data_IF_595607388375
#
_entry.id   IF_595607388375
#
_cell.length_a   1.000
_cell.length_b   1.000
_cell.length_c   1.000
_cell.angle_alpha   90.00
_cell.angle_beta   90.00
_cell.angle_gamma   90.00
#
_symmetry.space_group_name_H-M   'P 1'
#
loop_
_entity.id
_entity.type
_entity.pdbx_description
1 polymer ?
#
# COMPACT_ATOMS: atom_id res chain seq x y z
N UNK A 1 5.30 13.22 -1.37
CA UNK A 1 4.19 12.98 -2.29
C UNK A 1 3.50 11.18 -2.56
N UNK A 2 2.18 11.26 -2.52
CA UNK A 2 1.73 9.93 -2.88
C UNK A 2 1.57 9.91 -4.07
N UNK A 3 2.49 9.95 -4.61
CA UNK A 3 2.64 9.95 -6.48
C UNK A 3 3.35 9.35 -7.05
N UNK A 4 3.14 8.44 -7.92
CA UNK A 4 4.51 7.71 -8.59
C UNK A 4 4.24 6.85 -9.57
N UNK A 5 4.66 6.37 -10.69
CA UNK A 5 4.97 5.52 -12.07
C UNK A 5 5.64 4.09 -11.51
N UNK A 6 5.14 3.25 -11.96
CA UNK A 6 5.67 2.19 -11.76
C UNK A 6 7.35 2.08 -12.88
N UNK A 7 7.41 2.89 -13.59
CA UNK A 7 8.34 3.20 -14.24
C UNK A 7 9.22 4.43 -13.64
N UNK A 8 10.80 3.77 -14.09
CA UNK A 8 11.83 5.39 -13.56
C UNK A 8 12.55 5.57 -14.33
N UNK A 9 13.12 7.05 -14.14
CA UNK A 9 14.25 7.56 -15.20
C UNK A 9 13.27 8.88 -16.01
N UNK A 10 13.84 9.98 -16.19
CA UNK A 10 13.70 10.97 -16.51
C UNK A 10 13.11 10.63 -17.59
N UNK A 11 13.10 9.51 -18.87
CA UNK A 11 12.44 9.52 -20.07
C UNK A 11 10.85 8.93 -19.45
N UNK A 12 10.85 8.96 -18.79
CA UNK A 12 9.28 8.10 -17.40
C UNK A 12 8.44 9.37 -17.58
N UNK A 13 8.90 10.57 -16.96
CA UNK A 13 8.51 11.76 -16.24
C UNK A 13 7.51 11.99 -16.66
N UNK A 14 6.52 12.25 -15.89
CA UNK A 14 4.92 12.64 -16.33
C UNK A 14 4.63 14.53 -15.24
N UNK A 15 4.81 15.21 -16.89
CA UNK A 15 4.62 16.82 -16.30
C UNK A 15 3.51 17.45 -14.88
N UNK A 16 2.14 16.37 -14.77
CA UNK A 16 1.22 16.89 -14.01
C UNK A 16 1.28 15.71 -12.91
N UNK A 17 2.27 15.17 -12.93
CA UNK A 17 2.71 13.95 -11.58
C UNK A 17 2.02 14.22 -10.46
N UNK A 18 1.74 15.92 -9.44
CA UNK A 18 1.79 16.09 -8.50
C UNK A 18 0.19 16.81 -8.61
N UNK A 19 -0.26 17.04 -9.35
CA UNK A 19 -1.91 18.04 -9.43
C UNK A 19 -2.40 17.37 -9.32
N UNK A 20 -3.47 18.05 -8.30
CA UNK A 20 -4.20 16.97 -7.26
C UNK A 20 -4.58 15.98 -6.37
N UNK A 21 -2.42 15.57 -6.34
CA UNK A 21 -2.26 14.45 -5.61
C UNK A 21 -1.87 14.71 -4.26
N UNK A 22 -1.77 13.57 -3.09
CA UNK A 22 -1.52 14.11 -1.57
C UNK A 22 0.12 14.19 -1.53
N UNK A 23 0.66 15.41 -0.86
CA UNK A 23 1.53 15.15 -0.53
C UNK A 23 1.74 15.44 1.17
N UNK A 24 2.38 15.03 1.74
CA UNK A 24 2.46 14.56 3.56
C UNK A 24 4.08 15.23 3.53
N UNK A 25 3.26 16.26 4.87
CA UNK A 25 5.13 16.87 5.31
C UNK A 25 5.14 16.46 6.47
N UNK A 26 5.81 15.63 6.94
CA UNK A 26 6.50 15.39 8.72
C UNK A 26 7.39 16.23 8.59
N UNK A 27 7.93 16.99 9.99
CA UNK A 27 8.63 17.85 10.68
C UNK A 27 8.69 18.07 11.47
N UNK A 28 10.35 18.16 12.56
CA UNK A 28 10.03 18.25 13.65
C UNK A 28 9.77 19.66 14.89
N UNK A 29 9.37 19.90 15.48
CA UNK A 29 8.96 21.07 16.28
C UNK A 29 9.88 21.93 16.26
N UNK A 30 10.69 21.38 16.10
CA UNK A 30 12.27 22.98 16.40
C UNK A 30 12.68 23.24 14.90
N UNK A 31 11.62 22.82 13.86
CA UNK A 31 11.44 23.13 12.19
C UNK A 31 11.35 24.76 12.07
N UNK A 32 11.97 25.10 11.81
CA UNK A 32 11.53 27.12 11.42
C UNK A 32 10.62 27.24 10.22
N UNK A 33 9.76 27.65 10.79
CA UNK A 33 8.40 28.16 9.93
C UNK A 33 8.59 28.79 9.04
N UNK A 34 9.77 29.69 8.15
CA UNK A 34 9.95 29.86 7.30
C UNK A 34 10.60 28.72 6.35
N UNK A 35 11.02 28.01 6.60
CA UNK A 35 11.81 26.68 6.09
C UNK A 35 10.43 25.63 5.59
N UNK A 36 9.41 25.01 6.46
CA UNK A 36 8.14 24.72 6.34
C UNK A 36 7.47 25.52 5.66
N UNK A 37 7.51 26.24 5.65
CA UNK A 37 5.95 27.43 4.76
C UNK A 37 6.87 27.41 3.25
N UNK A 38 8.05 27.33 2.97
CA UNK A 38 9.13 27.23 1.57
C UNK A 38 8.50 26.07 0.74
N UNK A 39 8.63 24.50 1.75
CA UNK A 39 8.42 23.85 1.22
C UNK A 39 7.10 23.30 1.02
N UNK A 40 6.00 23.64 1.50
CA UNK A 40 4.70 23.93 1.43
C UNK A 40 4.24 24.30 0.34
N UNK A 41 4.80 25.92 0.13
CA UNK A 41 4.68 26.31 -0.81
C UNK A 41 5.12 25.76 -2.24
N UNK A 42 6.03 25.59 -2.54
CA UNK A 42 6.37 24.35 -3.73
C UNK A 42 5.51 23.60 -3.96
N UNK A 43 5.34 22.91 -3.25
CA UNK A 43 4.40 21.72 -3.25
C UNK A 43 2.93 22.00 -3.60
N UNK A 44 2.69 23.21 -3.00
CA UNK A 44 1.34 23.76 -3.74
C UNK A 44 1.34 23.77 -4.83
N UNK A 45 2.29 24.79 -5.35
CA UNK A 45 2.84 25.18 -6.72
C UNK A 45 2.54 24.44 -7.90
N UNK A 46 3.32 22.96 -7.62
CA UNK A 46 2.90 21.85 -8.31
C UNK A 46 1.52 20.90 -8.43
N UNK A 47 0.73 21.88 -7.25
CA UNK A 47 -0.62 21.48 -7.63
C UNK A 47 -1.25 20.30 -6.31
N UNK A 48 -0.05 20.20 -5.43
CA UNK A 48 -0.64 18.86 -4.77
C UNK A 48 -1.54 19.73 -3.73
N UNK A 49 -1.99 18.48 -3.38
CA UNK A 49 -2.61 18.73 -1.66
C UNK A 49 -2.09 18.28 -0.52
N UNK A 50 -1.97 19.51 0.43
CA UNK A 50 -0.65 18.90 1.52
C UNK A 50 -1.49 18.76 2.68
N UNK A 51 -0.87 17.73 3.87
CA UNK A 51 -1.55 17.50 4.76
C UNK A 51 -0.13 17.07 5.56
N UNK A 52 -0.07 17.80 6.94
CA UNK A 52 0.67 17.96 7.98
C UNK A 52 0.14 16.43 8.64
N UNK A 53 1.24 15.43 9.12
CA UNK A 53 1.13 14.21 9.99
C UNK A 53 2.45 13.90 10.48
N UNK A 54 2.13 14.26 11.89
CA UNK A 54 3.04 13.37 12.80
C UNK A 54 3.78 11.99 11.86
N UNK A 55 5.29 11.98 12.01
CA UNK A 55 6.16 10.80 11.44
C UNK A 55 5.61 9.80 12.23
N UNK A 56 5.16 9.42 13.44
CA UNK A 56 4.73 8.36 13.98
C UNK A 56 3.29 7.56 13.05
N UNK A 57 2.50 8.95 13.50
CA UNK A 57 0.93 8.61 12.70
C UNK A 57 1.32 7.82 11.18
N UNK A 58 2.16 8.49 10.32
CA UNK A 58 2.53 8.44 8.79
C UNK A 58 3.00 6.91 8.75
N UNK A 59 4.01 6.55 9.85
CA UNK A 59 4.51 5.36 9.70
C UNK A 59 3.32 4.22 9.89
N UNK A 60 2.40 4.30 11.08
CA UNK A 60 1.40 3.73 11.22
C UNK A 60 0.06 3.68 10.14
N UNK A 61 0.15 4.66 9.60
CA UNK A 61 -1.02 5.04 8.11
C UNK A 61 -0.40 4.12 7.17
N UNK A 62 0.96 4.56 7.08
CA UNK A 62 1.82 3.57 5.64
C UNK A 62 1.46 2.21 6.05
N UNK A 63 2.21 1.85 6.95
CA UNK A 63 2.40 0.64 7.51
C UNK A 63 0.62 -0.27 6.42
N UNK A 64 0.14 -0.23 6.96
CA UNK A 64 -1.62 -0.58 6.14
C UNK A 64 -1.96 -0.15 4.79
N UNK A 65 -1.36 0.98 4.73
CA UNK A 65 -1.89 1.67 3.21
C UNK A 65 -1.20 1.43 2.09
N UNK A 66 0.25 0.95 2.20
CA UNK A 66 1.36 0.91 1.45
C UNK A 66 1.99 -0.36 1.16
N UNK A 67 2.15 -0.40 3.07
CA UNK A 67 3.64 -1.21 3.24
C UNK A 67 2.62 -2.99 3.02
N UNK A 68 1.75 -2.59 3.52
CA UNK A 68 1.19 -4.24 3.88
C UNK A 68 0.61 -4.98 2.46
N UNK A 69 -0.04 -3.85 1.78
CA UNK A 69 -0.58 -4.48 0.05
C UNK A 69 1.25 -5.48 -0.15
N UNK A 70 1.94 -4.34 -0.43
CA UNK A 70 3.67 -5.38 -1.00
C UNK A 70 3.65 -6.54 -0.52
N UNK A 71 3.26 -6.51 1.07
CA UNK A 71 4.11 -7.57 1.61
C UNK A 71 3.36 -8.89 1.42
N UNK A 72 1.74 -8.39 1.18
CA UNK A 72 0.69 -9.39 0.75
C UNK A 72 0.82 -9.68 -0.55
N UNK A 73 1.48 -9.40 -1.41
CA UNK A 73 2.13 -9.51 -2.86
C UNK A 73 3.37 -10.30 -3.05
N UNK A 74 3.95 -10.04 -2.26
CA UNK A 74 5.39 -10.65 -2.03
C UNK A 74 5.00 -12.31 -1.49
N UNK A 75 4.36 -12.29 -0.23
CA UNK A 75 3.91 -13.91 0.12
C UNK A 75 3.02 -14.30 -0.44
N UNK A 76 2.02 -13.62 -1.40
CA UNK A 76 1.00 -14.42 -2.67
C UNK A 76 2.18 -15.23 -3.43
N UNK A 77 3.01 -14.41 -4.14
CA UNK A 77 4.14 -14.99 -5.27
C UNK A 77 5.14 -16.18 -4.26
N UNK A 78 5.57 -15.56 -3.61
CA UNK A 78 5.80 -16.80 -2.63
C UNK A 78 5.68 -17.94 -2.43
N UNK A 79 4.23 -18.05 -1.74
CA UNK A 79 3.24 -19.27 -2.13
C UNK A 79 3.26 -20.16 -3.34
N UNK A 80 2.93 -19.04 -4.62
CA UNK A 80 2.68 -19.76 -6.04
C UNK A 80 3.96 -19.94 -6.63
N UNK A 81 5.13 -20.06 -5.77
CA UNK A 81 6.40 -20.70 -6.18
C UNK A 81 6.54 -22.22 -6.03
N UNK A 82 5.56 -22.62 -5.20
CA UNK A 82 5.12 -24.07 -5.05
C UNK A 82 4.20 -24.65 -5.94
N UNK A 83 3.92 -24.12 -6.80
CA UNK A 83 2.86 -24.97 -8.11
C UNK A 83 3.69 -24.77 -9.38
N UNK A 84 3.02 -25.41 -10.24
CA UNK A 84 3.43 -25.49 -11.37
C UNK A 84 3.05 -24.20 -12.05
N UNK A 85 4.09 -23.90 -13.12
CA UNK A 85 4.20 -22.21 -13.17
C UNK A 85 3.31 -22.14 -14.27
N UNK A 86 3.89 -23.49 -15.42
CA UNK A 86 2.87 -23.63 -16.88
C UNK A 86 1.33 -23.57 -16.72
N UNK A 87 1.01 -24.42 -15.50
CA UNK A 87 -0.58 -24.29 -15.24
C UNK A 87 -0.90 -22.66 -14.52
N UNK A 88 -0.21 -22.32 -14.04
CA UNK A 88 -0.39 -20.96 -13.27
C UNK A 88 -0.43 -20.35 -14.67
N UNK A 89 0.45 -19.94 -15.45
CA UNK A 89 0.22 -19.14 -16.26
C UNK A 89 -0.85 -19.22 -17.72
N UNK A 90 -1.15 -20.23 -17.74
CA UNK A 90 -2.57 -20.31 -18.67
C UNK A 90 -3.60 -20.22 -18.36
N UNK A 91 -3.85 -20.39 -16.79
CA UNK A 91 -4.84 -20.22 -15.88
C UNK A 91 -5.13 -19.23 -15.23
N UNK A 92 -4.06 -18.47 -15.11
CA UNK A 92 -4.28 -17.03 -14.48
C UNK A 92 -5.25 -16.20 -15.29
N UNK A 93 -6.01 -15.33 -14.48
CA UNK A 93 -6.83 -14.57 -15.08
C UNK A 93 -5.97 -12.96 -14.37
N UNK A 94 -6.31 -11.84 -15.07
CA UNK A 94 -5.95 -10.49 -15.37
C UNK A 94 -5.48 -10.16 -13.75
N UNK A 95 -6.66 -10.91 -12.60
CA UNK A 95 -6.74 -10.14 -11.45
C UNK A 95 -5.49 -10.45 -11.09
N UNK A 96 -4.91 -11.82 -11.19
CA UNK A 96 -3.60 -11.67 -10.66
C UNK A 96 -2.45 -10.80 -11.19
N UNK A 97 -2.12 -10.86 -12.02
CA UNK A 97 -1.36 -9.93 -12.66
C UNK A 97 -1.56 -8.84 -12.55
N UNK A 98 -2.43 -8.23 -12.58
CA UNK A 98 -2.77 -6.62 -11.88
C UNK A 98 -2.21 -6.62 -10.21
N UNK A 99 -2.46 -7.73 -9.03
CA UNK A 99 -1.97 -7.77 -7.92
C UNK A 99 -0.59 -7.59 -7.91
N UNK A 100 0.21 -8.60 -8.45
CA UNK A 100 1.05 -9.06 -8.56
C UNK A 100 2.22 -8.00 -9.30
N UNK A 101 1.14 -7.20 -9.88
CA UNK A 101 2.29 -5.75 -10.34
C UNK A 101 3.23 -4.85 -9.08
N UNK A 102 2.41 -5.46 -8.26
CA UNK A 102 3.50 -4.88 -6.86
C UNK A 102 4.75 -5.11 -6.69
N UNK A 103 5.03 -6.31 -6.86
CA UNK A 103 5.86 -7.61 -6.59
C UNK A 103 7.54 -6.25 -7.74
N UNK A 104 7.09 -6.19 -9.26
CA UNK A 104 7.93 -5.51 -9.75
C UNK A 104 8.52 -3.90 -9.42
N UNK A 105 8.24 -4.00 -8.21
CA UNK A 105 9.16 -2.28 -7.95
C UNK A 105 10.14 -3.12 -7.01
N UNK A 106 11.08 -1.88 -6.79
CA UNK A 106 12.93 -1.93 -6.36
C UNK A 106 12.57 -2.76 -5.47
N UNK A 107 13.32 -4.05 -5.63
CA UNK A 107 13.17 -4.91 -4.18
C UNK A 107 14.86 -3.58 -3.12
N UNK A 108 15.10 -3.22 -3.43
CA UNK A 108 16.18 -2.77 -2.34
C UNK A 108 15.25 -1.70 -1.72
N UNK A 109 14.40 -0.88 -2.52
CA UNK A 109 13.84 0.46 -1.87
C UNK A 109 13.08 -0.57 -0.49
N UNK A 110 12.45 -1.42 -1.03
CA UNK A 110 11.19 -2.19 -0.47
C UNK A 110 12.02 -2.74 0.57
N UNK A 111 13.05 -3.33 0.43
CA UNK A 111 14.34 -3.42 1.97
C UNK A 111 13.80 -2.79 2.89
N UNK A 112 14.47 -1.45 2.65
CA UNK A 112 14.76 -0.36 2.92
C UNK A 112 12.88 0.28 4.14
N UNK A 113 12.81 0.26 3.36
CA UNK A 113 10.96 0.71 3.56
C UNK A 113 10.18 -0.40 4.29
N UNK A 114 10.54 -1.59 4.47
CA UNK A 114 10.68 -2.41 5.15
C UNK A 114 11.25 -2.61 6.60
N UNK A 115 12.67 -2.12 6.69
CA UNK A 115 13.38 -2.40 8.04
C UNK A 115 13.03 -0.99 8.69
N UNK A 116 12.69 0.15 7.57
CA UNK A 116 12.55 0.96 8.38
C UNK A 116 11.06 1.42 9.39
N UNK A 117 10.48 0.74 9.43
CA UNK A 117 9.10 0.81 9.33
C UNK A 117 8.67 -0.50 9.87
N UNK A 118 9.51 -1.44 10.26
CA UNK A 118 9.35 -2.84 11.13
C UNK A 118 8.47 -3.15 11.60
N UNK A 119 8.15 -2.60 12.95
CA UNK A 119 7.07 -2.75 14.09
C UNK A 119 5.98 -2.22 13.86
N UNK A 120 5.46 -1.55 13.11
CA UNK A 120 4.21 -1.36 12.07
C UNK A 120 3.81 -2.29 11.52
N UNK A 121 4.73 -2.54 10.39
CA UNK A 121 4.62 -3.69 9.44
C UNK A 121 4.01 -4.99 10.13
N UNK A 122 5.19 -5.05 11.13
CA UNK A 122 5.03 -6.41 11.83
C UNK A 122 3.70 -6.52 12.77
N UNK A 123 2.81 -5.60 13.34
CA UNK A 123 2.13 -5.61 13.73
C UNK A 123 0.52 -5.57 12.60
N UNK A 124 0.68 -4.78 11.21
CA UNK A 124 0.04 -4.81 10.03
C UNK A 124 -0.29 -6.40 9.97
N UNK A 125 0.97 -7.20 9.80
CA UNK A 125 0.81 -8.70 9.10
C UNK A 125 0.17 -9.52 10.52
N UNK A 126 0.19 -9.37 11.71
CA UNK A 126 -0.32 -10.06 12.70
C UNK A 126 -1.68 -9.88 12.25
N UNK A 127 -2.50 -8.64 12.43
CA UNK A 127 -3.67 -8.36 12.22
C UNK A 127 -4.56 -8.72 10.63
N UNK A 128 -3.47 -8.79 9.25
CA UNK A 128 -4.15 -9.61 8.61
C UNK A 128 -3.90 -10.91 9.11
N UNK A 129 -3.03 -11.85 9.03
CA UNK A 129 -2.94 -12.86 9.79
C UNK A 129 -4.47 -13.56 10.14
N UNK A 130 -4.82 -13.01 11.76
CA UNK A 130 -6.11 -12.76 12.20
C UNK A 130 -7.41 -12.79 11.22
N UNK A 131 -7.23 -11.69 10.11
CA UNK A 131 -8.39 -11.41 9.49
C UNK A 131 -8.38 -13.05 8.26
N UNK A 132 -7.29 -13.24 7.69
CA UNK A 132 -6.78 -14.91 7.10
C UNK A 132 -7.86 -15.82 7.90
N UNK A 133 -7.26 -16.05 8.95
CA UNK A 133 -7.60 -17.11 9.57
C UNK A 133 -9.10 -17.24 10.21
N UNK A 134 -9.74 -15.71 10.22
CA UNK A 134 -11.45 -15.33 10.38
C UNK A 134 -11.77 -16.29 8.77
N UNK A 135 -11.30 -15.34 7.77
CA UNK A 135 -11.76 -15.95 6.60
C UNK A 135 -11.60 -16.94 6.16
N UNK A 136 -10.29 -17.90 6.41
CA UNK A 136 -10.55 -19.73 6.69
C UNK A 136 -11.61 -20.28 7.69
N UNK A 137 -11.68 -19.99 8.48
CA UNK A 137 -12.96 -20.70 9.05
C UNK A 137 -14.25 -20.69 8.51
N UNK A 138 -14.52 -19.51 8.04
CA UNK A 138 -15.95 -19.23 7.62
C UNK A 138 -15.52 -20.09 6.13
N UNK A 139 -14.76 -19.79 5.36
CA UNK A 139 -15.13 -20.94 3.78
C UNK A 139 -15.06 -21.99 4.55
N UNK A 140 -14.10 -22.98 6.05
CA UNK A 140 -14.51 -24.58 6.37
C UNK A 140 -15.82 -24.66 6.69
N UNK A 141 -16.11 -23.69 7.76
CA UNK A 141 -16.64 -24.11 8.84
C UNK A 141 -18.54 -23.73 8.60
N UNK A 142 -18.74 -22.43 8.06
CA UNK A 142 -19.72 -21.69 8.20
C UNK A 142 -19.90 -20.87 6.73
N UNK A 143 -20.05 -21.56 5.39
CA UNK A 143 -20.83 -21.23 4.44
C UNK A 143 -21.61 -19.99 4.41
N UNK A 144 -22.71 -20.00 5.25
CA UNK A 144 -23.85 -19.22 5.34
C UNK A 144 -24.05 -17.79 6.10
N UNK A 145 -22.68 -18.06 6.86
CA UNK A 145 -22.32 -17.00 7.41
C UNK A 145 -21.33 -16.20 6.84
N UNK A 146 -20.52 -16.61 5.57
CA UNK A 146 -19.17 -16.22 4.89
C UNK A 146 -19.81 -15.00 3.63
N UNK A 147 -21.68 -15.66 2.96
CA UNK A 147 -21.76 -14.69 2.14
C UNK A 147 -21.97 -13.10 3.05
N UNK A 148 -23.03 -12.92 4.27
CA UNK A 148 -23.01 -11.62 4.90
C UNK A 148 -21.77 -11.19 5.14
N UNK A 149 -20.73 -11.93 5.89
CA UNK A 149 -19.46 -11.44 5.74
C UNK A 149 -18.84 -10.40 4.83
N UNK A 150 -18.81 -11.16 3.81
CA UNK A 150 -18.52 -10.63 2.15
C UNK A 150 -19.19 -9.55 1.76
N UNK A 151 -20.60 -9.14 1.89
CA UNK A 151 -21.57 -8.41 1.82
C UNK A 151 -21.18 -6.82 2.40
N UNK A 152 -20.92 -7.06 3.80
CA UNK A 152 -20.22 -6.23 5.10
C UNK A 152 -19.16 -5.62 4.65
N UNK A 153 -18.38 -6.54 3.73
CA UNK A 153 -16.87 -5.95 3.43
C UNK A 153 -16.90 -5.37 2.38
N UNK A 154 -17.72 -5.34 1.46
CA UNK A 154 -18.08 -4.87 -0.11
C UNK A 154 -18.75 -3.52 0.39
N UNK A 155 -19.78 -3.58 1.08
CA UNK A 155 -20.75 -2.26 1.63
C UNK A 155 -19.59 -1.27 2.74
N UNK A 156 -18.93 -1.65 2.95
CA UNK A 156 -17.35 -1.08 3.45
C UNK A 156 -16.76 -0.20 2.89
N UNK A 157 -16.10 -1.14 1.71
CA UNK A 157 -15.44 -0.54 0.62
C UNK A 157 -16.09 0.34 0.17
N UNK A 158 -17.55 0.54 -0.40
CA UNK A 158 -18.60 1.23 -1.31
C UNK A 158 -18.66 2.67 -0.26
N UNK A 159 -18.66 2.46 0.58
CA UNK A 159 -18.97 3.57 1.85
C UNK A 159 -17.60 4.60 1.77
N UNK A 160 -16.71 3.96 1.90
CA UNK A 160 -14.82 4.26 1.92
C UNK A 160 -13.63 5.00 1.43
N UNK A 161 -14.04 4.11 -0.32
CA UNK A 161 -13.38 3.63 -1.20
C UNK A 161 -14.01 4.07 -2.66
#
# INVERSE_FOLDING_TARGET
PVAGSHLSGEVNSIEDLFKGKSTILSYHDSAAPLHVNRVMSLWKELGSKISVLDAELHDQIFAYSSHLPHVVAYALLNTLKGLDQDDLALFSGGGLGEFLRLVSSSSEMWTDIFSMNEKNIAFAIDDLVKSLNILKDKIKNDPKSLQGFLSELKAFKESNY
#
